data_IF_980539018837
#
_entry.id   IF_980539018837
#
_cell.length_a   1.000
_cell.length_b   1.000
_cell.length_c   1.000
_cell.angle_alpha   90.00
_cell.angle_beta   90.00
_cell.angle_gamma   90.00
#
_symmetry.space_group_name_H-M   'P 1'
#
loop_
_entity.id
_entity.type
_entity.pdbx_description
1 polymer ?
#
# COMPACT_ATOMS: atom_id res chain seq x y z
N UNK A 1 26.45 0.14 -8.84
CA UNK A 1 25.92 -0.83 -7.39
C UNK A 1 27.27 -1.85 -7.54
N UNK A 2 26.93 -1.64 -5.98
CA UNK A 2 27.84 -2.77 -5.42
C UNK A 2 27.08 -3.96 -5.19
N UNK A 3 27.76 -5.15 -4.99
CA UNK A 3 26.56 -6.75 -5.14
C UNK A 3 26.88 -6.37 -3.32
N UNK A 4 25.46 -6.77 -2.48
CA UNK A 4 25.75 -6.33 -0.91
C UNK A 4 25.97 -8.26 -0.45
N UNK A 5 26.39 -8.98 -1.23
CA UNK A 5 26.84 -10.35 -0.70
C UNK A 5 28.09 -10.17 -0.91
N UNK A 6 28.81 -9.79 -2.02
CA UNK A 6 30.30 -10.20 -2.22
C UNK A 6 31.17 -9.20 -2.33
N UNK A 7 31.03 -7.53 -2.18
CA UNK A 7 31.39 -6.60 -2.22
C UNK A 7 31.64 -5.87 -3.64
N UNK A 8 31.82 -6.88 -4.63
CA UNK A 8 32.09 -6.44 -5.82
C UNK A 8 31.03 -5.47 -6.60
N UNK A 9 31.95 -4.98 -8.01
CA UNK A 9 31.36 -4.28 -8.65
C UNK A 9 30.00 -4.88 -9.75
N UNK A 10 28.75 -4.57 -9.60
CA UNK A 10 27.93 -5.13 -10.51
C UNK A 10 28.38 -4.82 -11.90
N UNK A 11 27.95 -5.62 -12.85
CA UNK A 11 27.71 -5.69 -14.19
C UNK A 11 26.01 -4.85 -14.72
N UNK A 12 26.38 -3.78 -15.29
CA UNK A 12 25.04 -3.32 -16.21
C UNK A 12 24.23 -3.57 -17.13
N UNK A 13 23.04 -3.42 -17.79
CA UNK A 13 22.78 -3.86 -18.13
C UNK A 13 20.72 -3.42 -18.42
N UNK A 14 20.50 -3.99 -19.06
CA UNK A 14 18.89 -4.39 -19.68
C UNK A 14 18.57 -5.51 -19.03
N UNK A 15 17.35 -5.11 -18.06
CA UNK A 15 17.16 -6.14 -17.73
C UNK A 15 15.68 -6.63 -17.97
N UNK A 16 15.01 -7.64 -18.14
CA UNK A 16 13.73 -8.02 -18.89
C UNK A 16 13.14 -9.50 -17.96
N UNK A 17 11.39 -9.13 -17.89
CA UNK A 17 11.16 -9.82 -17.22
C UNK A 17 10.13 -10.58 -18.15
N UNK A 18 9.99 -11.92 -18.37
CA UNK A 18 9.12 -12.66 -19.23
C UNK A 18 8.39 -14.05 -18.59
N UNK A 19 7.42 -13.59 -18.69
CA UNK A 19 6.39 -14.84 -18.63
C UNK A 19 6.55 -16.31 -19.88
N UNK A 20 7.26 -17.42 -19.07
CA UNK A 20 7.96 -18.59 -20.37
C UNK A 20 6.59 -19.46 -19.78
N UNK A 21 5.38 -19.71 -20.81
CA UNK A 21 3.94 -20.46 -20.20
C UNK A 21 4.21 -21.91 -20.53
N UNK A 22 3.67 -22.81 -20.44
CA UNK A 22 3.78 -24.07 -20.83
C UNK A 22 2.60 -23.95 -22.02
N UNK A 23 2.74 -24.25 -23.17
CA UNK A 23 1.59 -24.26 -24.39
C UNK A 23 0.14 -24.17 -24.15
N UNK A 24 -0.35 -24.62 -23.29
CA UNK A 24 -1.74 -26.08 -22.94
C UNK A 24 -2.38 -24.98 -22.63
N UNK A 25 -2.30 -23.68 -22.37
CA UNK A 25 -3.76 -22.64 -21.50
C UNK A 25 -3.40 -21.41 -22.55
N UNK A 26 -4.33 -21.43 -23.08
CA UNK A 26 -4.60 -19.72 -24.06
C UNK A 26 -4.91 -18.34 -23.09
N UNK A 27 -4.26 -18.31 -22.45
CA UNK A 27 -4.38 -17.50 -21.96
C UNK A 27 -3.51 -16.41 -21.77
N UNK A 28 -3.91 -15.02 -21.72
CA UNK A 28 -2.92 -13.88 -21.83
C UNK A 28 -2.28 -13.51 -20.64
N UNK A 29 -0.90 -14.09 -20.70
CA UNK A 29 -0.06 -13.99 -19.60
C UNK A 29 0.88 -12.55 -19.78
N UNK A 30 1.47 -11.48 -18.73
CA UNK A 30 1.98 -10.77 -18.81
C UNK A 30 2.81 -10.61 -17.40
N UNK A 31 4.00 -10.44 -17.12
CA UNK A 31 4.49 -10.57 -16.34
C UNK A 31 4.85 -8.76 -15.54
N UNK A 32 4.27 -9.21 -14.21
CA UNK A 32 4.23 -7.79 -13.48
C UNK A 32 5.20 -8.13 -12.47
N UNK A 33 6.28 -7.06 -12.23
CA UNK A 33 6.96 -6.93 -11.00
C UNK A 33 6.28 -6.02 -9.85
N UNK A 34 5.86 -6.67 -8.73
CA UNK A 34 5.36 -6.27 -7.52
C UNK A 34 6.54 -6.70 -6.19
N UNK A 35 6.28 -5.72 -4.85
CA UNK A 35 6.83 -5.17 -3.61
C UNK A 35 6.22 -5.53 -3.01
N UNK A 36 6.21 -6.59 -1.94
CA UNK A 36 5.43 -6.28 -1.04
C UNK A 36 6.50 -6.47 0.51
N UNK A 37 5.52 -5.79 1.48
CA UNK A 37 5.88 -6.03 2.54
C UNK A 37 5.36 -6.79 3.20
N UNK A 38 5.86 -7.79 4.11
CA UNK A 38 5.37 -9.30 4.70
C UNK A 38 4.03 -9.33 3.22
N UNK A 39 3.00 -9.64 3.68
CA UNK A 39 1.63 -10.13 3.13
C UNK A 39 1.23 -8.84 1.93
N UNK A 40 1.64 -8.03 2.43
CA UNK A 40 0.79 -6.80 1.59
C UNK A 40 1.72 -6.58 0.67
N UNK A 41 0.64 -6.17 -0.47
CA UNK A 41 1.34 -5.56 -1.82
C UNK A 41 1.18 -3.81 -1.84
N UNK A 42 2.40 -3.17 -1.60
CA UNK A 42 2.76 -2.07 -0.98
C UNK A 42 3.20 -1.34 -3.11
N UNK A 43 4.07 -2.34 -3.88
CA UNK A 43 4.30 -1.49 -4.98
C UNK A 43 4.21 -2.13 -5.98
N UNK A 44 3.54 -1.71 -7.20
CA UNK A 44 3.51 -2.79 -8.78
C UNK A 44 4.01 -1.72 -9.91
N UNK A 45 4.77 -2.28 -10.69
CA UNK A 45 5.08 -2.06 -12.31
C UNK A 45 4.35 -2.96 -13.39
N UNK A 46 4.27 -1.91 -14.09
CA UNK A 46 3.69 -3.21 -15.70
C UNK A 46 4.94 -3.08 -16.20
N UNK A 47 5.93 -2.11 -15.99
CA UNK A 47 7.03 -2.37 -17.24
C UNK A 47 7.85 -3.91 -17.00
N UNK A 48 8.39 -4.61 -17.71
CA UNK A 48 8.82 -5.54 -18.23
C UNK A 48 10.17 -5.47 -18.49
N UNK A 49 10.48 -3.99 -18.46
CA UNK A 49 11.85 -4.17 -18.84
C UNK A 49 12.50 -2.88 -18.76
N UNK A 50 13.95 -2.46 -17.95
CA UNK A 50 14.00 -1.64 -16.91
C UNK A 50 15.94 -1.82 -16.97
N UNK A 51 16.47 -0.99 -16.20
CA UNK A 51 17.82 -1.03 -15.82
C UNK A 51 18.46 -2.25 -15.26
N UNK A 52 19.00 -2.83 -15.62
CA UNK A 52 19.65 -4.12 -14.57
C UNK A 52 21.14 -3.89 -13.88
N UNK A 53 21.22 -5.07 -12.81
CA UNK A 53 22.80 -5.06 -12.15
C UNK A 53 23.08 -6.70 -12.03
N UNK A 54 23.60 -7.04 -12.66
CA UNK A 54 24.10 -8.47 -12.74
C UNK A 54 25.70 -8.88 -11.81
N UNK A 55 25.65 -9.22 -11.03
CA UNK A 55 27.07 -10.13 -9.57
C UNK A 55 26.97 -11.28 -10.60
N UNK A 56 27.82 -11.79 -11.45
CA UNK A 56 28.43 -12.88 -12.20
C UNK A 56 28.77 -13.95 -11.13
N UNK A 57 29.62 -13.24 -10.12
CA UNK A 57 30.13 -14.07 -8.67
C UNK A 57 29.36 -14.94 -8.09
N UNK A 58 27.93 -14.07 -7.80
CA UNK A 58 26.91 -14.50 -6.59
C UNK A 58 25.54 -14.77 -7.57
N UNK A 59 25.43 -14.84 -8.42
CA UNK A 59 24.51 -14.91 -9.48
C UNK A 59 22.88 -13.90 -9.14
N UNK A 60 23.67 -13.07 -7.85
CA UNK A 60 22.45 -12.23 -7.96
C UNK A 60 22.06 -11.01 -8.85
N UNK A 61 20.89 -10.95 -9.28
CA UNK A 61 20.34 -10.11 -10.63
C UNK A 61 19.42 -9.42 -10.10
N UNK A 62 19.20 -7.72 -10.25
CA UNK A 62 18.52 -6.74 -9.47
C UNK A 62 17.93 -6.01 -10.96
N UNK A 63 16.64 -5.51 -10.84
CA UNK A 63 16.44 -4.07 -11.51
C UNK A 63 15.81 -3.13 -10.97
N UNK A 64 15.75 -2.01 -11.96
CA UNK A 64 15.22 -0.73 -10.89
C UNK A 64 14.58 0.12 -11.90
N UNK A 65 13.04 -0.40 -11.16
CA UNK A 65 11.84 -0.02 -12.14
C UNK A 65 11.31 1.63 -11.47
N UNK A 66 11.84 2.34 -12.46
CA UNK A 66 11.16 4.13 -11.92
C UNK A 66 9.90 4.11 -12.17
N UNK A 67 9.08 4.74 -11.45
CA UNK A 67 7.28 4.94 -11.67
C UNK A 67 6.48 3.54 -11.07
N UNK A 68 7.03 3.29 -10.41
CA UNK A 68 6.50 1.79 -9.77
C UNK A 68 4.81 2.65 -8.92
N UNK A 69 3.78 2.10 -9.41
CA UNK A 69 2.53 2.71 -8.49
C UNK A 69 2.54 1.99 -7.18
N UNK A 70 2.51 3.35 -6.19
CA UNK A 70 1.81 2.50 -4.44
C UNK A 70 0.74 1.85 -4.74
N UNK A 71 0.41 0.89 -4.23
CA UNK A 71 -1.08 0.46 -4.21
C UNK A 71 -0.95 -0.01 -3.14
N UNK A 72 -0.30 -0.03 -1.98
CA UNK A 72 -0.58 -0.03 -0.53
C UNK A 72 0.54 0.47 0.37
N UNK A 73 0.60 0.27 1.57
CA UNK A 73 1.19 0.83 3.00
C UNK A 73 2.33 0.21 3.76
N UNK A 74 3.78 0.51 3.52
CA UNK A 74 4.53 -0.60 4.15
C UNK A 74 4.01 -0.03 5.76
N UNK A 75 4.31 -1.59 6.62
CA UNK A 75 3.64 -1.89 8.12
C UNK A 75 4.02 -0.34 8.58
N UNK A 76 5.34 0.07 8.61
CA UNK A 76 6.08 1.08 9.16
C UNK A 76 5.30 2.39 9.08
N UNK A 77 4.46 2.75 7.80
CA UNK A 77 3.55 3.53 8.00
C UNK A 77 2.09 3.40 7.93
N UNK A 78 1.47 2.06 9.02
CA UNK A 78 0.31 2.57 8.72
C UNK A 78 0.20 3.18 10.42
N UNK A 79 -0.64 3.96 10.21
CA UNK A 79 -1.37 4.72 11.36
C UNK A 79 -3.22 4.03 11.89
N UNK A 80 -2.39 3.54 13.10
CA UNK A 80 -3.34 2.99 13.91
C UNK A 80 -4.80 4.25 14.27
N UNK A 81 -5.44 4.67 13.09
CA UNK A 81 -6.46 5.55 13.05
C UNK A 81 -7.59 4.90 14.02
N UNK A 82 -7.45 5.16 15.23
CA UNK A 82 -8.25 4.78 16.21
C UNK A 82 -10.20 5.59 15.32
N UNK A 83 -10.94 4.80 14.96
CA UNK A 83 -12.10 5.31 14.32
C UNK A 83 -13.00 5.82 15.45
N UNK A 84 -12.62 5.37 16.59
CA UNK A 84 -13.45 6.05 17.67
C UNK A 84 -13.26 7.40 18.57
N UNK A 85 -12.79 7.94 17.37
CA UNK A 85 -12.61 9.70 17.96
C UNK A 85 -13.95 10.54 17.45
N UNK A 86 -15.09 10.19 16.75
CA UNK A 86 -16.29 10.51 17.00
C UNK A 86 -17.43 10.05 17.76
N UNK A 87 -17.05 9.20 19.12
CA UNK A 87 -18.08 9.82 20.08
C UNK A 87 -17.98 10.75 20.59
N UNK A 88 -19.04 11.51 20.40
CA UNK A 88 -19.31 12.72 21.19
C UNK A 88 -19.70 12.15 22.38
N UNK A 89 -19.12 13.02 24.13
CA UNK A 89 -20.41 12.98 25.22
C UNK A 89 -21.95 13.34 24.35
N UNK A 90 -23.11 12.01 25.29
CA UNK A 90 -24.16 12.84 25.16
C UNK A 90 -24.74 12.96 26.70
N UNK A 91 -26.18 13.92 25.81
CA UNK A 91 -26.41 14.85 26.85
C UNK A 91 -28.18 15.01 26.50
N UNK A 92 -29.27 14.72 27.78
CA UNK A 92 -30.25 14.42 27.99
C UNK A 92 -31.31 15.92 27.55
N UNK A 93 -32.26 16.01 27.08
CA UNK A 93 -33.13 17.29 26.72
C UNK A 93 -33.79 17.38 28.50
N UNK A 94 -33.78 17.96 29.14
CA UNK A 94 -34.64 18.14 30.32
C UNK A 94 -36.33 18.23 30.35
N UNK A 95 -36.30 19.08 28.49
CA UNK A 95 -37.87 19.01 28.92
C UNK A 95 -38.52 17.20 27.90
N UNK A 96 -38.20 17.08 27.12
CA UNK A 96 -38.40 15.59 26.47
C UNK A 96 -37.48 14.46 26.70
N UNK A 97 -36.81 14.72 26.96
CA UNK A 97 -35.66 13.30 27.62
C UNK A 97 -35.08 12.31 26.22
N UNK A 98 -35.12 13.48 25.21
CA UNK A 98 -34.38 13.18 24.04
C UNK A 98 -32.68 13.17 24.37
N UNK A 99 -31.79 11.57 24.31
CA UNK A 99 -30.95 11.60 24.35
C UNK A 99 -30.07 12.42 23.00
N UNK A 100 -29.12 13.16 23.02
CA UNK A 100 -28.42 14.00 22.19
C UNK A 100 -26.90 14.22 22.12
N UNK A 101 -26.21 14.71 21.33
CA UNK A 101 -25.08 15.16 21.39
C UNK A 101 -24.69 15.79 22.04
N UNK A 102 -23.54 16.38 22.90
CA UNK A 102 -23.17 17.44 23.45
C UNK A 102 -23.41 18.93 22.85
N UNK A 103 -23.21 18.92 21.26
CA UNK A 103 -22.45 20.03 20.30
C UNK A 103 -24.37 20.50 19.91
N UNK A 104 -25.24 19.80 19.85
CA UNK A 104 -26.22 20.52 19.27
C UNK A 104 -27.00 21.63 20.59
N UNK A 105 -26.89 22.67 19.90
CA UNK A 105 -27.20 24.06 20.81
C UNK A 105 -28.47 24.02 21.38
N UNK A 106 -29.48 23.07 20.35
CA UNK A 106 -31.07 22.82 20.31
C UNK A 106 -31.13 21.74 20.97
N UNK A 107 -32.59 21.19 21.58
CA UNK A 107 -33.16 19.97 20.92
C UNK A 107 -33.65 20.18 20.01
N UNK A 108 -33.82 18.77 18.66
CA UNK A 108 -34.59 19.14 17.52
C UNK A 108 -35.66 18.39 17.67
N UNK A 109 -36.29 17.76 19.24
CA UNK A 109 -37.44 17.04 19.02
C UNK A 109 -38.20 18.54 19.70
N UNK A 110 -38.06 19.03 20.56
CA UNK A 110 -38.86 20.28 21.74
C UNK A 110 -38.72 21.14 21.48
N UNK A 111 -37.32 21.59 20.56
CA UNK A 111 -37.35 23.00 20.36
C UNK A 111 -36.19 23.72 21.55
N UNK A 112 -36.28 22.98 23.08
CA UNK A 112 -35.72 23.36 23.58
C UNK A 112 -34.13 23.57 23.99
N UNK A 113 -33.70 25.00 24.14
CA UNK A 113 -32.07 25.90 24.07
C UNK A 113 -31.37 25.31 25.27
N UNK A 114 -30.63 24.80 25.10
CA UNK A 114 -29.20 24.06 26.21
C UNK A 114 -28.88 25.06 26.12
#
# INVERSE_FOLDING_TARGET
>A
MICGSCGKRMKIGKFKVSVHGIATLSGYAYPTVAWYDGDELVCESDKSETMGFYCKDCGVMMGVFFGGAQVGFPEELRQDLDDSIDVLPKKECPECGTELDIDYPRCPECGYVF
#
